data_IF_948990501558
#
_entry.id   IF_948990501558
#
_cell.length_a   1.000
_cell.length_b   1.000
_cell.length_c   1.000
_cell.angle_alpha   90.00
_cell.angle_beta   90.00
_cell.angle_gamma   90.00
#
_symmetry.space_group_name_H-M   'P 1'
#
loop_
_entity.id
_entity.type
_entity.pdbx_description
1 polymer ?
#
# COMPACT_ATOMS: atom_id res chain seq x y z
N UNK A 1 -30.03 -1.49 36.07
CA UNK A 1 -29.55 -1.39 34.95
C UNK A 1 -29.41 -2.96 34.67
N UNK A 2 -30.06 -3.58 33.65
CA UNK A 2 -29.98 -5.10 33.55
C UNK A 2 -28.44 -5.28 32.82
N UNK A 3 -28.39 -6.72 33.54
CA UNK A 3 -26.70 -7.23 32.50
C UNK A 3 -26.72 -7.51 31.32
N UNK A 4 -27.75 -7.07 30.61
CA UNK A 4 -27.70 -6.55 28.98
C UNK A 4 -27.38 -6.01 28.57
N UNK A 5 -27.88 -4.51 29.44
CA UNK A 5 -27.41 -3.06 28.60
C UNK A 5 -26.28 -2.78 28.84
N UNK A 6 -25.54 -3.80 30.33
CA UNK A 6 -24.18 -3.64 30.63
C UNK A 6 -23.11 -4.24 29.59
N UNK A 7 -23.47 -5.58 29.21
CA UNK A 7 -22.80 -5.97 28.28
C UNK A 7 -23.06 -5.64 26.99
N UNK A 8 -24.02 -4.75 26.26
CA UNK A 8 -24.02 -4.39 25.15
C UNK A 8 -23.39 -2.41 24.87
N UNK A 9 -23.36 -1.88 26.17
CA UNK A 9 -22.36 -1.17 26.51
C UNK A 9 -21.42 -1.47 26.56
N UNK A 10 -20.34 -2.27 26.95
CA UNK A 10 -19.20 -3.08 26.91
C UNK A 10 -19.02 -3.44 25.33
N UNK A 11 -19.52 -3.75 25.18
CA UNK A 11 -19.61 -4.36 23.34
C UNK A 11 -19.34 -3.07 22.93
N UNK A 12 -20.35 -2.24 22.36
CA UNK A 12 -20.25 -1.27 21.84
C UNK A 12 -19.07 0.12 21.93
N UNK A 13 -18.27 0.09 23.90
CA UNK A 13 -17.07 0.45 23.79
C UNK A 13 -15.75 -0.26 22.88
N UNK A 14 -15.77 -1.46 23.01
CA UNK A 14 -14.89 -2.18 22.30
C UNK A 14 -14.76 -1.74 20.86
N UNK A 15 -16.10 -1.92 20.34
CA UNK A 15 -16.14 -1.32 18.61
C UNK A 15 -15.45 0.00 18.18
N UNK A 16 -15.97 0.43 19.24
CA UNK A 16 -15.03 2.06 18.96
C UNK A 16 -13.32 2.09 19.16
N UNK A 17 -13.27 1.14 20.00
CA UNK A 17 -11.34 1.02 20.14
C UNK A 17 -10.98 1.07 18.94
N UNK A 18 -11.43 -0.80 18.77
CA UNK A 18 -10.76 -1.73 17.26
C UNK A 18 -10.60 -0.51 16.42
N UNK A 19 -11.95 -0.20 15.95
CA UNK A 19 -12.64 0.63 14.42
C UNK A 19 -11.79 1.70 14.84
N UNK A 20 -11.31 2.64 15.98
CA UNK A 20 -10.98 3.95 15.61
C UNK A 20 -8.83 3.46 15.77
N UNK A 21 -8.16 2.06 16.08
CA UNK A 21 -7.46 1.41 16.28
C UNK A 21 -6.82 0.94 14.92
N UNK A 22 -7.78 0.92 14.01
CA UNK A 22 -7.99 0.07 12.88
C UNK A 22 -7.55 1.45 12.30
N UNK A 23 -8.59 2.26 12.09
CA UNK A 23 -8.67 4.00 11.07
C UNK A 23 -6.96 4.82 11.73
N UNK A 24 -6.78 4.44 12.53
CA UNK A 24 -5.39 5.28 12.77
C UNK A 24 -3.99 4.50 11.87
N UNK A 25 -4.50 3.39 12.27
CA UNK A 25 -3.10 2.16 11.75
C UNK A 25 -3.38 2.37 9.96
N UNK A 26 -4.41 2.31 9.54
CA UNK A 26 -4.67 2.80 7.66
C UNK A 26 -4.43 4.18 7.46
N UNK A 27 -4.49 5.19 8.38
CA UNK A 27 -4.06 6.92 7.93
C UNK A 27 -2.84 6.45 8.16
N UNK A 28 -2.05 6.04 8.61
CA UNK A 28 -0.23 5.79 8.89
C UNK A 28 0.00 5.14 7.87
N UNK A 29 -0.36 4.10 7.53
CA UNK A 29 -0.23 2.98 6.34
C UNK A 29 -0.41 3.96 5.01
N UNK A 30 -1.37 4.58 4.62
CA UNK A 30 -1.43 5.38 3.48
C UNK A 30 -0.53 6.70 3.40
N UNK A 31 -0.33 7.59 4.70
CA UNK A 31 0.77 8.03 5.01
C UNK A 31 2.30 7.55 4.04
N UNK A 32 2.30 6.19 4.93
CA UNK A 32 3.69 5.41 4.23
C UNK A 32 3.71 5.41 2.47
N UNK A 33 2.67 5.04 2.09
CA UNK A 33 2.59 4.72 1.28
C UNK A 33 2.40 6.04 -0.13
N UNK A 34 2.15 6.80 0.12
CA UNK A 34 2.19 8.49 -0.59
C UNK A 34 3.25 8.42 -0.46
N UNK A 35 4.27 8.71 0.67
CA UNK A 35 5.46 9.11 0.99
C UNK A 35 6.53 8.38 0.33
N UNK A 36 6.15 7.29 -0.11
CA UNK A 36 6.84 6.31 -0.88
C UNK A 36 6.97 6.92 -2.28
N UNK A 37 5.42 6.92 -2.70
CA UNK A 37 5.42 7.12 -4.32
C UNK A 37 5.86 8.40 -4.22
N UNK A 38 6.17 9.67 -3.87
CA UNK A 38 6.80 10.77 -3.36
C UNK A 38 8.30 10.28 -4.23
N UNK A 39 8.74 9.91 -3.10
CA UNK A 39 9.82 9.32 -2.82
C UNK A 39 10.84 8.51 -4.56
N UNK A 40 9.87 7.60 -4.83
CA UNK A 40 10.22 7.15 -6.47
C UNK A 40 9.83 8.47 -6.94
N UNK A 41 9.28 9.10 -7.26
CA UNK A 41 9.36 10.37 -8.23
C UNK A 41 10.60 10.97 -8.17
N UNK A 42 10.75 11.28 -6.62
CA UNK A 42 11.90 12.28 -6.63
C UNK A 42 13.37 11.22 -7.11
N UNK A 43 14.20 10.31 -6.28
CA UNK A 43 14.42 9.42 -7.08
C UNK A 43 14.74 8.99 -8.34
N UNK A 44 13.87 8.68 -9.50
CA UNK A 44 13.77 8.77 -10.93
C UNK A 44 14.48 10.66 -11.66
N UNK A 45 13.94 11.16 -11.00
CA UNK A 45 14.21 12.59 -11.35
C UNK A 45 15.58 13.11 -10.91
N UNK A 46 16.14 12.66 -9.45
CA UNK A 46 17.32 12.86 -9.40
C UNK A 46 18.43 11.95 -10.64
N UNK A 47 17.71 10.77 -10.52
CA UNK A 47 18.72 9.60 -12.29
C UNK A 47 18.22 10.47 -13.12
N UNK A 48 17.30 10.77 -13.88
CA UNK A 48 17.34 11.51 -14.90
C UNK A 48 18.18 12.11 -15.01
N UNK A 49 17.95 13.40 -14.10
CA UNK A 49 18.93 14.65 -14.14
C UNK A 49 20.33 14.36 -13.91
N UNK A 50 21.24 13.54 -13.19
CA UNK A 50 22.14 13.13 -13.00
C UNK A 50 22.61 12.16 -14.16
N UNK A 51 22.24 11.33 -14.78
CA UNK A 51 22.57 10.56 -15.92
C UNK A 51 21.94 10.87 -17.57
N UNK A 52 21.05 11.31 -17.45
CA UNK A 52 20.75 11.23 -19.21
C UNK A 52 20.07 12.77 -19.13
N UNK A 53 20.13 14.08 -18.39
CA UNK A 53 19.94 15.16 -19.09
C UNK A 53 21.66 15.54 -19.67
N UNK A 54 21.64 16.46 -21.20
CA UNK A 54 22.81 16.96 -21.99
C UNK A 54 22.14 17.79 -22.56
N UNK A 55 22.72 19.33 -22.56
CA UNK A 55 22.21 20.64 -23.18
C UNK A 55 20.76 20.91 -22.75
N UNK A 56 20.12 20.27 -21.53
CA UNK A 56 18.87 20.85 -20.90
C UNK A 56 18.12 20.42 -21.75
N UNK A 57 18.48 18.91 -22.43
CA UNK A 57 17.45 18.06 -22.34
C UNK A 57 17.45 16.44 -22.34
N UNK A 58 16.22 15.81 -22.05
CA UNK A 58 16.76 14.69 -21.25
C UNK A 58 17.38 13.52 -22.37
N UNK A 59 18.53 12.69 -22.76
CA UNK A 59 18.74 11.82 -23.59
C UNK A 59 18.24 10.30 -23.05
N UNK A 60 17.20 9.77 -23.18
CA UNK A 60 16.94 8.37 -22.88
C UNK A 60 17.83 7.42 -23.71
N UNK A 61 17.96 7.35 -24.56
CA UNK A 61 19.07 6.58 -25.65
C UNK A 61 20.34 6.03 -24.99
N UNK A 62 20.78 6.81 -24.04
CA UNK A 62 21.81 7.02 -22.50
C UNK A 62 21.06 5.66 -21.76
N UNK A 63 19.86 5.16 -21.50
CA UNK A 63 19.82 3.83 -20.81
C UNK A 63 19.67 2.76 -22.12
N UNK A 64 20.47 2.61 -22.94
CA UNK A 64 20.77 1.45 -23.65
C UNK A 64 22.37 1.10 -23.41
N UNK A 65 22.99 2.01 -22.55
CA UNK A 65 24.72 1.39 -21.82
C UNK A 65 24.29 0.77 -20.73
N UNK A 66 24.85 0.16 -20.41
CA UNK A 66 24.90 -0.90 -19.25
C UNK A 66 25.79 -0.10 -18.36
N UNK A 67 26.57 0.74 -18.76
CA UNK A 67 27.10 1.50 -17.41
C UNK A 67 26.37 2.90 -17.21
N UNK A 68 25.58 3.47 -17.80
CA UNK A 68 24.50 4.13 -17.05
C UNK A 68 23.41 3.64 -16.58
N UNK A 69 23.15 2.47 -17.17
CA UNK A 69 21.93 1.85 -16.42
C UNK A 69 22.33 1.09 -15.01
N UNK A 70 23.40 0.97 -14.63
CA UNK A 70 23.89 0.56 -13.27
C UNK A 70 24.39 2.28 -12.81
N UNK A 71 24.67 3.20 -13.11
CA UNK A 71 24.74 3.85 -12.55
C UNK A 71 23.11 4.85 -12.00
N UNK A 72 22.59 4.61 -13.19
CA UNK A 72 20.91 5.12 -12.74
C UNK A 72 20.33 4.35 -11.98
N UNK A 73 20.23 3.39 -11.84
CA UNK A 73 19.82 2.19 -10.38
C UNK A 73 20.72 2.78 -9.72
N UNK A 74 22.17 3.06 -9.38
CA UNK A 74 22.69 3.16 -7.83
C UNK A 74 21.88 4.60 -7.29
N UNK A 75 21.67 5.48 -8.41
CA UNK A 75 21.08 6.87 -7.77
C UNK A 75 20.22 7.16 -7.43
N UNK A 76 19.14 5.94 -7.75
CA UNK A 76 17.61 5.49 -7.04
C UNK A 76 17.84 4.99 -6.19
N UNK A 77 18.93 3.88 -5.48
CA UNK A 77 18.78 2.68 -4.72
C UNK A 77 19.26 3.90 -2.94
N UNK A 78 20.49 4.15 -3.78
CA UNK A 78 21.35 5.39 -2.59
C UNK A 78 20.25 6.62 -2.28
N UNK A 79 19.49 6.60 -2.95
CA UNK A 79 18.21 8.05 -2.41
C UNK A 79 17.19 7.01 -1.72
N UNK A 80 16.32 6.33 -1.83
CA UNK A 80 15.96 5.28 -1.24
C UNK A 80 16.00 4.54 0.08
N UNK A 81 17.57 4.15 0.11
CA UNK A 81 17.94 3.91 1.23
C UNK A 81 18.50 4.87 2.23
N UNK A 82 18.95 6.03 1.94
CA UNK A 82 18.91 7.33 2.62
C UNK A 82 17.56 7.67 3.06
N UNK A 83 16.27 7.80 2.03
CA UNK A 83 15.46 8.20 3.01
C UNK A 83 14.47 6.86 3.81
N UNK A 84 14.99 5.77 3.75
CA UNK A 84 14.50 5.22 4.08
C UNK A 84 15.07 4.61 5.50
N UNK A 85 16.54 4.74 5.81
CA UNK A 85 17.33 5.29 7.09
C UNK A 85 16.56 6.73 7.86
N UNK A 86 16.39 8.13 7.22
CA UNK A 86 15.58 9.07 8.05
C UNK A 86 14.54 8.49 8.79
N UNK A 87 13.77 7.76 8.01
CA UNK A 87 12.24 7.07 8.54
C UNK A 87 12.42 6.39 9.59
N UNK A 88 13.02 5.42 9.12
CA UNK A 88 13.55 3.90 10.54
C UNK A 88 14.40 4.88 11.66
N UNK A 89 15.38 6.01 11.14
CA UNK A 89 15.96 6.45 12.11
C UNK A 89 16.86 5.31 12.41
N UNK A 90 17.81 4.93 11.51
CA UNK A 90 19.08 3.98 11.72
C UNK A 90 20.20 4.65 10.88
N UNK A 91 21.34 4.59 11.75
CA UNK A 91 22.54 4.89 11.05
C UNK A 91 23.53 3.97 10.59
N UNK A 92 22.91 2.62 10.90
CA UNK A 92 23.56 1.31 10.82
C UNK A 92 24.36 1.19 9.20
N UNK A 93 25.74 0.99 9.01
CA UNK A 93 25.92 0.35 7.75
C UNK A 93 25.61 -0.39 7.49
N UNK A 94 24.88 -0.68 6.19
CA UNK A 94 24.04 -1.91 5.49
C UNK A 94 24.95 -2.91 4.69
N UNK A 95 24.81 -4.25 4.80
CA UNK A 95 24.76 -4.52 3.13
C UNK A 95 23.96 -4.77 2.34
N UNK A 96 24.61 -5.25 1.26
CA UNK A 96 23.46 -4.96 -0.13
C UNK A 96 22.32 -5.88 0.21
N UNK A 97 22.28 -7.01 0.64
CA UNK A 97 21.05 -7.69 1.26
C UNK A 97 20.28 -6.80 2.32
N UNK A 98 20.80 -6.17 3.22
CA UNK A 98 19.79 -5.35 4.38
C UNK A 98 19.33 -4.43 3.71
N UNK A 99 20.34 -3.59 2.96
CA UNK A 99 19.95 -2.08 1.91
C UNK A 99 18.46 -2.64 1.26
N UNK A 100 18.29 -3.74 0.47
CA UNK A 100 17.52 -4.29 -0.47
C UNK A 100 16.06 -4.51 0.26
N UNK A 101 16.13 -5.36 1.76
CA UNK A 101 15.47 -5.52 2.78
C UNK A 101 14.83 -4.14 3.14
N UNK A 102 15.97 -3.05 3.58
CA UNK A 102 15.06 -1.68 3.51
C UNK A 102 14.36 -1.15 2.66
N UNK A 103 14.81 -0.99 1.47
CA UNK A 103 14.35 -0.80 0.43
C UNK A 103 12.86 -1.58 0.30
N UNK A 104 12.73 -2.42 0.53
CA UNK A 104 11.74 -3.19 0.45
C UNK A 104 10.70 -3.09 1.28
N UNK A 105 10.82 -2.74 2.24
CA UNK A 105 10.35 -1.93 3.45
C UNK A 105 9.46 -1.06 3.68
N UNK A 106 10.38 -0.12 2.80
CA UNK A 106 10.12 1.39 2.68
C UNK A 106 9.18 1.80 1.84
N UNK A 107 10.15 1.75 0.43
CA UNK A 107 9.50 2.16 -1.22
C UNK A 107 8.70 0.66 -1.50
N UNK A 108 8.87 -0.36 -1.38
CA UNK A 108 8.27 -1.98 -1.39
C UNK A 108 9.24 -2.23 -2.87
N UNK A 109 10.18 -2.05 -3.53
CA UNK A 109 11.10 -2.26 -4.46
C UNK A 109 12.58 -2.68 -3.91
N UNK A 110 13.47 -3.18 -4.52
CA UNK A 110 14.72 -3.48 -3.98
C UNK A 110 15.31 -3.30 -5.31
N UNK A 111 16.97 -3.13 -5.02
CA UNK A 111 17.63 -2.65 -6.47
C UNK A 111 18.13 -3.98 -7.51
N UNK A 112 17.44 -5.18 -6.97
CA UNK A 112 17.50 -6.14 -7.92
C UNK A 112 16.41 -6.03 -8.86
N UNK A 113 15.20 -5.24 -8.49
CA UNK A 113 14.13 -5.33 -9.41
C UNK A 113 14.34 -3.84 -10.10
N UNK A 114 14.81 -2.82 -9.31
CA UNK A 114 15.16 -1.61 -10.16
C UNK A 114 16.01 -1.99 -11.33
N UNK A 115 16.88 -2.46 -10.99
CA UNK A 115 18.20 -3.33 -12.26
C UNK A 115 17.28 -3.76 -13.31
N UNK A 116 16.19 -4.86 -12.96
CA UNK A 116 16.08 -5.67 -13.71
C UNK A 116 14.63 -4.84 -14.88
N UNK A 117 14.52 -3.79 -14.07
CA UNK A 117 13.09 -2.93 -15.06
C UNK A 117 13.91 -2.01 -16.07
N UNK A 118 14.83 -0.76 -15.16
CA UNK A 118 15.80 -0.12 -16.28
C UNK A 118 16.78 -1.53 -17.61
N UNK A 119 16.99 -2.52 -17.08
CA UNK A 119 17.39 -3.01 -18.18
C UNK A 119 16.75 -3.83 -19.69
N UNK A 120 15.30 -4.12 -18.52
CA UNK A 120 14.09 -4.43 -19.82
C UNK A 120 13.49 -3.29 -20.50
N UNK A 121 13.51 -1.81 -20.08
CA UNK A 121 12.83 -0.95 -20.59
C UNK A 121 14.06 -0.22 -21.78
N UNK A 122 15.12 -0.22 -20.93
CA UNK A 122 16.43 0.56 -22.27
C UNK A 122 15.69 2.35 -21.66
N UNK A 123 16.14 2.51 -23.25
CA UNK A 123 15.52 3.85 -23.62
C UNK A 123 14.23 4.06 -23.47
N UNK A 124 13.33 3.33 -23.27
CA UNK A 124 11.80 3.09 -23.23
C UNK A 124 11.53 3.14 -21.49
N UNK A 125 12.45 3.32 -21.00
CA UNK A 125 11.70 3.54 -19.21
C UNK A 125 12.07 5.09 -18.53
N UNK A 126 10.92 5.72 -19.69
CA UNK A 126 10.21 7.04 -19.72
C UNK A 126 9.78 7.35 -18.58
N UNK A 127 9.55 9.21 -18.55
CA UNK A 127 8.65 9.19 -16.80
C UNK A 127 7.46 8.21 -16.99
N UNK A 128 6.77 8.21 -18.40
CA UNK A 128 5.55 7.70 -18.40
C UNK A 128 5.33 5.65 -18.33
N UNK A 129 6.45 5.35 -18.59
CA UNK A 129 6.65 4.05 -18.26
C UNK A 129 7.12 3.64 -16.56
N UNK A 130 8.08 4.72 -16.03
CA UNK A 130 7.80 4.71 -14.75
C UNK A 130 6.78 5.08 -14.06
N UNK A 131 5.56 6.24 -14.13
CA UNK A 131 4.62 6.01 -13.64
C UNK A 131 3.78 4.67 -13.33
N UNK A 132 3.54 3.71 -14.36
CA UNK A 132 3.17 2.93 -14.69
C UNK A 132 3.93 2.04 -13.25
N UNK A 133 4.50 1.65 -13.69
CA UNK A 133 5.33 0.97 -12.95
C UNK A 133 5.22 0.85 -11.09
N UNK A 134 5.51 2.11 -11.13
CA UNK A 134 5.49 2.82 -9.62
C UNK A 134 4.15 3.34 -9.02
N UNK A 135 2.92 3.09 -9.96
CA UNK A 135 1.39 2.78 -9.57
C UNK A 135 1.77 1.17 -8.93
N UNK A 136 1.94 0.45 -9.61
CA UNK A 136 1.90 -0.96 -9.57
C UNK A 136 2.85 -1.27 -8.09
N UNK A 137 3.80 -0.88 -8.21
CA UNK A 137 4.44 -1.06 -6.94
C UNK A 137 3.62 -0.45 -5.67
N UNK A 138 3.39 0.68 -5.82
CA UNK A 138 2.40 1.22 -4.99
C UNK A 138 0.92 0.88 -4.22
N UNK A 139 0.17 -0.16 -5.21
CA UNK A 139 -0.39 -0.70 -4.90
C UNK A 139 -0.35 -2.02 -4.16
N UNK A 140 0.70 -2.82 -4.61
CA UNK A 140 1.44 -3.78 -3.77
C UNK A 140 2.19 -3.44 -2.61
N UNK A 141 2.23 -1.90 -2.42
CA UNK A 141 2.78 -1.89 -0.91
C UNK A 141 1.98 -1.33 -0.03
N UNK A 142 0.38 -1.03 -0.52
CA UNK A 142 -0.95 -0.27 -0.11
C UNK A 142 -1.27 -1.82 0.93
N UNK A 143 -1.51 -2.69 -0.11
CA UNK A 143 -2.32 -3.64 0.01
C UNK A 143 -1.60 -4.65 1.52
N UNK A 144 -0.14 -4.58 1.64
CA UNK A 144 0.80 -5.19 2.33
C UNK A 144 0.23 -4.38 3.84
N UNK A 145 0.80 -3.36 3.97
CA UNK A 145 0.51 -2.01 4.83
C UNK A 145 -1.04 -2.30 4.96
N UNK A 146 -1.92 -1.91 4.42
CA UNK A 146 -3.54 -2.20 5.18
C UNK A 146 -3.77 -3.60 5.59
N UNK A 147 -3.33 -4.61 5.07
CA UNK A 147 -3.48 -5.81 5.82
C UNK A 147 -2.59 -6.25 7.00
N UNK A 148 -1.62 -5.14 7.29
CA UNK A 148 -0.93 -5.21 8.37
C UNK A 148 -1.93 -3.93 9.19
N UNK A 149 -2.37 -3.51 9.13
CA UNK A 149 -3.24 -2.22 10.00
C UNK A 149 -4.62 -3.06 10.14
N UNK A 150 -5.36 -3.86 9.39
CA UNK A 150 -5.94 -5.10 9.93
C UNK A 150 -5.80 -5.64 10.98
N UNK A 151 -4.50 -6.07 11.22
CA UNK A 151 -4.00 -7.63 11.51
C UNK A 151 -4.16 -7.78 12.74
N UNK A 152 -4.77 -6.67 13.66
CA UNK A 152 -5.74 -6.71 15.43
C UNK A 152 -6.93 -7.41 15.26
N UNK A 153 -7.32 -7.09 14.18
CA UNK A 153 -8.92 -7.66 13.83
C UNK A 153 -8.87 -8.83 13.57
N UNK A 154 -10.16 -9.69 14.47
CA UNK A 154 -10.69 -10.57 14.32
C UNK A 154 -12.22 -10.98 14.00
N UNK A 155 -12.81 -12.29 14.24
CA UNK A 155 -13.98 -13.11 13.60
C UNK A 155 -14.98 -12.40 15.05
N UNK A 156 -14.49 -11.51 15.83
CA UNK A 156 -15.34 -11.52 16.91
C UNK A 156 -16.10 -10.31 16.81
N UNK A 157 -14.80 -9.51 15.60
CA UNK A 157 -15.38 -7.95 15.30
C UNK A 157 -16.24 -7.66 14.43
N UNK A 158 -16.33 -8.81 13.61
CA UNK A 158 -16.42 -8.79 12.23
C UNK A 158 -18.35 -8.13 12.51
N UNK A 159 -19.27 -8.18 13.36
CA UNK A 159 -20.42 -7.99 13.80
C UNK A 159 -20.52 -6.45 14.10
N UNK A 160 -19.48 -6.07 14.71
CA UNK A 160 -19.77 -4.09 14.69
C UNK A 160 -18.67 -3.82 13.64
N UNK A 161 -17.96 -4.38 12.53
CA UNK A 161 -17.25 -3.87 11.69
C UNK A 161 -18.63 -3.24 10.38
N UNK A 162 -19.55 -4.48 10.68
CA UNK A 162 -20.62 -4.60 9.67
C UNK A 162 -21.70 -3.21 9.99
N UNK A 163 -21.86 -3.22 11.27
CA UNK A 163 -22.53 -2.10 11.81
C UNK A 163 -22.15 -0.74 11.96
N UNK A 164 -20.73 -0.50 11.96
CA UNK A 164 -20.03 0.57 11.76
C UNK A 164 -20.46 0.65 10.30
N UNK A 165 -19.77 0.09 9.32
CA UNK A 165 -19.85 0.47 7.81
C UNK A 165 -21.19 0.19 7.37
N UNK A 166 -22.43 0.42 8.23
CA UNK A 166 -24.02 0.55 8.16
C UNK A 166 -24.52 -0.57 7.21
N UNK A 167 -24.35 -1.87 6.83
CA UNK A 167 -24.55 -2.83 6.34
C UNK A 167 -25.30 -3.92 6.82
N UNK A 168 -25.89 -3.91 7.93
CA UNK A 168 -26.81 -5.23 8.77
C UNK A 168 -27.88 -4.92 8.15
N UNK A 169 -28.31 -4.44 7.28
CA UNK A 169 -29.69 -4.57 6.23
C UNK A 169 -29.62 -5.80 5.39
N UNK A 170 -27.91 -5.38 4.85
CA UNK A 170 -27.51 -6.06 3.42
C UNK A 170 -26.73 -7.05 3.53
N UNK A 171 -26.12 -7.20 4.50
CA UNK A 171 -24.98 -8.23 4.84
C UNK A 171 -25.15 -9.34 6.41
N UNK A 172 -25.39 -10.33 6.19
CA UNK A 172 -25.66 -11.26 7.42
C UNK A 172 -23.69 -11.43 7.97
N UNK A 173 -23.77 -11.04 8.93
CA UNK A 173 -22.13 -10.83 9.73
C UNK A 173 -22.20 -12.48 10.36
N UNK A 174 -22.50 -13.15 10.55
CA UNK A 174 -22.94 -14.49 10.75
C UNK A 174 -21.69 -15.38 9.70
N UNK A 175 -21.72 -14.83 8.32
CA UNK A 175 -21.31 -15.82 7.10
C UNK A 175 -20.05 -14.40 6.49
N UNK A 176 -19.67 -13.55 6.75
CA UNK A 176 -18.76 -12.71 6.61
C UNK A 176 -17.16 -13.27 7.43
N UNK A 177 -15.93 -13.42 6.51
CA UNK A 177 -15.00 -13.34 7.21
C UNK A 177 -14.36 -12.60 7.90
N UNK A 178 -13.29 -12.55 8.76
CA UNK A 178 -12.71 -11.34 9.20
C UNK A 178 -11.65 -10.57 7.91
N UNK A 179 -11.64 -11.50 6.66
CA UNK A 179 -10.82 -10.91 5.98
C UNK A 179 -11.73 -9.93 4.83
N UNK A 180 -13.22 -10.65 4.64
CA UNK A 180 -13.88 -9.49 4.16
C UNK A 180 -14.51 -8.43 4.82
N UNK A 181 -14.32 -8.35 5.46
CA UNK A 181 -15.08 -7.29 7.19
C UNK A 181 -13.59 -6.51 6.96
N UNK A 182 -12.16 -6.93 6.52
CA UNK A 182 -11.33 -5.83 6.68
C UNK A 182 -10.97 -5.22 5.44
N UNK A 183 -11.57 -6.02 4.14
CA UNK A 183 -11.83 -4.80 3.06
C UNK A 183 -12.93 -3.74 2.59
N UNK A 184 -14.04 -4.36 3.97
CA UNK A 184 -15.60 -3.32 3.74
C UNK A 184 -14.87 -2.12 4.74
N UNK A 185 -14.02 -2.40 5.68
CA UNK A 185 -13.52 -1.27 6.24
C UNK A 185 -12.94 -0.30 6.24
N UNK A 186 -11.39 -1.32 4.78
CA UNK A 186 -10.71 -0.71 4.40
C UNK A 186 -11.59 0.46 3.11
N UNK A 187 -12.51 0.01 2.50
CA UNK A 187 -13.04 0.57 1.23
C UNK A 187 -14.20 1.89 2.00
N UNK A 188 -14.45 1.57 2.90
CA UNK A 188 -15.38 2.81 4.05
C UNK A 188 -14.24 3.75 4.57
N UNK A 189 -13.44 3.58 4.84
CA UNK A 189 -12.18 4.95 5.02
C UNK A 189 -11.76 5.21 3.79
N UNK A 190 -11.54 4.57 2.33
CA UNK A 190 -11.47 4.85 1.71
C UNK A 190 -12.27 6.28 0.73
N UNK A 191 -13.48 5.80 0.95
CA UNK A 191 -14.96 6.21 -0.40
C UNK A 191 -15.35 6.72 1.06
N UNK A 192 -15.98 6.69 2.28
CA UNK A 192 -16.74 7.08 3.05
C UNK A 192 -18.01 6.08 3.17
N UNK A 193 -18.16 5.48 2.17
CA UNK A 193 -19.20 4.63 1.98
C UNK A 193 -19.08 3.11 1.30
N UNK A 194 -19.86 2.21 1.71
CA UNK A 194 -19.62 0.92 0.80
C UNK A 194 -20.52 0.64 -0.27
N UNK A 195 -19.98 0.94 -1.49
CA UNK A 195 -21.07 0.10 -2.96
C UNK A 195 -21.13 -0.78 -2.92
N UNK A 196 -22.45 -1.02 -4.11
CA UNK A 196 -23.13 -2.14 -4.12
C UNK A 196 -21.92 -3.03 -5.03
N UNK A 197 -20.93 -2.26 -5.77
CA UNK A 197 -20.14 -2.95 -6.25
C UNK A 197 -19.04 -3.49 -5.48
N UNK A 198 -18.05 -2.87 -4.34
CA UNK A 198 -17.55 -3.26 -3.81
C UNK A 198 -18.13 -4.44 -3.05
N UNK A 199 -19.67 -4.17 -2.37
CA UNK A 199 -19.95 -5.56 -1.79
C UNK A 199 -19.61 -6.69 -2.15
N UNK A 200 -19.87 -6.60 -3.97
CA UNK A 200 -20.00 -7.84 -5.10
C UNK A 200 -18.30 -8.20 -5.15
N UNK A 201 -17.64 -7.21 -5.02
CA UNK A 201 -16.23 -7.66 -4.89
C UNK A 201 -15.49 -8.64 -3.81
N UNK A 202 -15.66 -7.64 -2.75
CA UNK A 202 -15.27 -8.37 -1.35
C UNK A 202 -16.34 -9.25 -0.92
N UNK A 203 -17.75 -9.39 -0.95
CA UNK A 203 -18.62 -10.48 -0.47
C UNK A 203 -18.38 -11.77 -0.94
N UNK A 204 -18.42 -12.97 -0.46
CA UNK A 204 -18.93 -14.36 -1.14
C UNK A 204 -19.81 -13.99 -1.12
N UNK A 205 -20.63 -14.34 -0.36
CA UNK A 205 -22.91 -14.34 -0.46
C UNK A 205 -23.11 -13.10 -1.66
N UNK A 206 -22.70 -12.17 -1.36
CA UNK A 206 -23.40 -11.21 -2.32
C UNK A 206 -22.88 -11.34 -4.24
N UNK A 207 -21.76 -12.11 -4.06
CA UNK A 207 -21.25 -11.86 -5.77
C UNK A 207 -22.29 -12.98 -6.18
N UNK A 208 -23.06 -14.21 -5.35
CA UNK A 208 -24.23 -15.27 -5.55
C UNK A 208 -25.54 -14.62 -6.31
N UNK A 209 -25.79 -13.46 -5.77
CA UNK A 209 -27.50 -13.22 -5.93
C UNK A 209 -27.75 -12.45 -7.48
N UNK A 210 -26.82 -12.06 -8.31
CA UNK A 210 -26.70 -12.29 -10.15
C UNK A 210 -27.38 -13.03 -10.80
N UNK A 211 -26.66 -14.78 -10.27
CA UNK A 211 -26.82 -15.70 -10.97
C UNK A 211 -28.47 -16.00 -10.96
N UNK A 212 -29.08 -15.58 -10.58
CA UNK A 212 -30.49 -16.53 -9.97
C UNK A 212 -31.67 -15.08 -10.77
N UNK A 213 -30.90 -14.13 -11.56
CA UNK A 213 -31.91 -13.15 -12.24
C UNK A 213 -31.69 -13.37 -14.01
#
# INVERSE_FOLDING_TARGET
MSKKEDEQKQQEEQDKNYIAKHKKLYTHATQLADTASHTHTEAYTAAVNKHLMEDGRVNFEKLDDAAVQKQFVKTMSDMYVTKAKQHFKTSKDLNEVESDLLMQAYVGTTQGQLKELVTKYGKRFTHAQFDNLKQQIQRQLSERMYTSAGGHLDQANVGGIIKHVGLEDKVDSGKVTVDEARELLETFHREGNVSDSALREHISQYKLKKRAA
#
